data_IF_917064772779
#
_entry.id   IF_917064772779
#
_cell.length_a   1.000
_cell.length_b   1.000
_cell.length_c   1.000
_cell.angle_alpha   90.00
_cell.angle_beta   90.00
_cell.angle_gamma   90.00
#
_symmetry.space_group_name_H-M   'P 1'
#
loop_
_entity.id
_entity.type
_entity.pdbx_description
1 polymer ?
#
# COMPACT_ATOMS: atom_id res chain seq x y z
N UNK A 1 6.85 -1.05 11.55
CA UNK A 1 6.80 0.52 11.16
C UNK A 1 5.70 0.57 12.38
N UNK A 2 6.49 2.36 12.74
CA UNK A 2 6.06 2.68 14.47
C UNK A 2 5.63 3.85 13.91
N UNK A 3 4.68 4.50 14.69
CA UNK A 3 3.86 5.29 14.44
C UNK A 3 4.20 6.32 13.73
N UNK A 4 5.49 7.17 14.18
CA UNK A 4 6.59 7.96 13.57
C UNK A 4 6.22 7.68 11.84
N UNK A 5 6.26 6.19 11.37
CA UNK A 5 6.68 6.05 9.66
C UNK A 5 5.05 5.93 9.28
N UNK A 6 4.06 5.78 9.91
CA UNK A 6 2.71 6.05 9.98
C UNK A 6 2.40 7.38 9.63
N UNK A 7 3.07 8.51 10.48
CA UNK A 7 2.84 10.13 10.36
C UNK A 7 3.89 10.35 9.17
N UNK A 8 4.72 10.18 8.30
CA UNK A 8 5.30 10.25 7.48
C UNK A 8 4.32 9.40 6.12
N UNK A 9 3.97 8.42 6.10
CA UNK A 9 2.91 7.80 5.18
C UNK A 9 1.94 9.07 4.61
N UNK A 10 1.34 9.43 6.26
CA UNK A 10 0.53 10.29 6.37
C UNK A 10 1.08 11.16 5.29
N UNK A 11 1.73 12.33 5.35
CA UNK A 11 2.59 13.24 5.15
C UNK A 11 2.83 13.11 3.79
N UNK A 12 3.64 12.24 3.38
CA UNK A 12 3.33 11.95 1.67
C UNK A 12 2.21 11.86 1.06
N UNK A 13 1.25 11.18 1.33
CA UNK A 13 0.09 11.32 0.85
C UNK A 13 -0.58 12.65 0.76
N UNK A 14 -0.61 13.40 1.67
CA UNK A 14 -1.26 14.49 1.73
C UNK A 14 -0.10 15.43 0.90
N UNK A 15 0.50 15.47 0.54
CA UNK A 15 2.21 16.26 -0.58
C UNK A 15 1.70 15.74 -1.68
N UNK A 16 1.08 14.62 -2.15
CA UNK A 16 0.36 14.23 -3.25
C UNK A 16 -0.64 14.11 -3.71
N UNK A 17 -1.72 14.79 -3.28
CA UNK A 17 -2.75 15.31 -3.05
C UNK A 17 -3.61 14.28 -2.86
N UNK A 18 -3.74 13.12 -2.14
CA UNK A 18 -3.92 12.15 -1.51
C UNK A 18 -5.22 12.49 -0.19
N UNK A 19 -6.39 12.53 -0.14
CA UNK A 19 -7.52 13.12 0.60
C UNK A 19 -7.60 11.46 1.62
N UNK A 20 -7.76 12.03 2.79
CA UNK A 20 -8.24 10.89 4.01
C UNK A 20 -9.60 10.98 4.13
N UNK A 21 -10.33 10.00 3.79
CA UNK A 21 -11.98 9.75 3.93
C UNK A 21 -12.46 8.91 5.11
N UNK A 22 -13.11 9.13 5.83
CA UNK A 22 -13.85 8.58 6.77
C UNK A 22 -14.29 7.37 6.76
N UNK A 23 -14.88 7.06 5.58
CA UNK A 23 -15.62 6.10 5.38
C UNK A 23 -15.00 4.66 4.21
N UNK A 24 -14.33 3.41 4.26
CA UNK A 24 -14.11 3.11 3.07
C UNK A 24 -14.82 2.84 1.88
N UNK A 25 -15.99 3.20 1.80
CA UNK A 25 -16.81 3.27 1.16
C UNK A 25 -16.46 4.50 0.09
N UNK A 26 -16.31 5.46 0.39
CA UNK A 26 -15.40 6.81 -0.84
C UNK A 26 -13.72 6.70 -1.06
N UNK A 27 -13.64 5.74 -0.40
CA UNK A 27 -11.95 5.21 -0.54
C UNK A 27 -11.93 4.93 -1.97
N UNK A 28 -10.93 5.30 -3.06
CA UNK A 28 -9.70 5.06 -3.41
C UNK A 28 -8.99 4.21 -3.66
N UNK A 29 -8.57 4.37 -2.58
CA UNK A 29 -6.90 3.19 -2.22
C UNK A 29 -7.46 2.96 -0.19
N UNK A 30 -7.07 1.79 0.10
CA UNK A 30 -7.45 1.32 1.07
C UNK A 30 -6.11 1.03 1.64
N UNK A 31 -5.77 0.81 3.25
CA UNK A 31 -3.79 1.21 3.16
C UNK A 31 -4.03 0.33 4.71
N UNK A 32 -3.92 -1.18 4.69
CA UNK A 32 -4.34 -1.66 5.84
C UNK A 32 -2.45 -1.93 6.54
N UNK A 33 -2.60 -0.48 7.98
CA UNK A 33 -1.27 -1.11 8.17
C UNK A 33 -1.40 -2.08 9.49
N UNK A 34 0.07 -2.91 9.39
CA UNK A 34 0.57 -3.97 10.16
C UNK A 34 1.71 -4.04 10.56
N UNK A 35 1.52 -3.43 11.90
CA UNK A 35 2.97 -3.00 13.04
C UNK A 35 3.51 -4.25 13.71
N UNK A 36 3.03 -5.27 13.93
CA UNK A 36 3.58 -6.55 14.64
C UNK A 36 3.23 -7.62 14.45
N UNK A 37 4.05 -8.47 14.18
CA UNK A 37 3.84 -10.17 14.03
C UNK A 37 3.31 -10.47 15.44
N UNK A 38 2.31 -10.63 16.02
CA UNK A 38 1.75 -11.58 17.52
C UNK A 38 0.88 -12.36 16.90
N UNK A 39 0.32 -13.44 16.96
CA UNK A 39 -0.22 -14.64 17.16
C UNK A 39 -1.94 -14.74 16.81
N UNK A 40 -2.16 -13.03 17.20
CA UNK A 40 -3.45 -12.71 17.02
C UNK A 40 -3.70 -11.55 15.82
N UNK A 41 -2.35 -11.10 15.55
CA UNK A 41 -2.64 -10.07 14.49
C UNK A 41 -2.85 -10.45 13.31
N UNK A 42 -2.30 -11.63 13.10
CA UNK A 42 -2.85 -12.11 12.02
C UNK A 42 -4.32 -12.51 11.44
N UNK A 43 -4.85 -13.15 12.22
CA UNK A 43 -5.86 -13.26 12.21
C UNK A 43 -7.16 -12.11 12.60
N UNK A 44 -6.42 -11.00 12.73
CA UNK A 44 -7.29 -9.67 12.56
C UNK A 44 -6.95 -8.72 11.49
N UNK A 45 -6.11 -9.23 10.36
CA UNK A 45 -5.83 -8.33 9.08
C UNK A 45 -6.68 -9.78 8.14
N UNK A 46 -6.92 -11.01 8.74
CA UNK A 46 -7.50 -11.64 7.55
C UNK A 46 -8.89 -11.35 7.76
N UNK A 47 -9.80 -11.03 8.93
CA UNK A 47 -10.90 -10.68 9.26
C UNK A 47 -10.99 -9.10 8.88
N UNK A 48 -10.30 -8.09 8.71
CA UNK A 48 -10.73 -7.05 7.86
C UNK A 48 -10.79 -7.20 6.65
N UNK A 49 -9.46 -8.17 5.70
CA UNK A 49 -9.53 -7.89 4.43
C UNK A 49 -10.27 -9.03 4.19
N UNK A 50 -11.42 -10.56 4.56
CA UNK A 50 -12.54 -10.48 4.26
C UNK A 50 -14.15 -9.33 4.63
N UNK A 51 -13.67 -8.67 5.39
CA UNK A 51 -14.84 -7.64 5.77
C UNK A 51 -14.46 -6.18 4.62
N UNK A 52 -13.92 -6.63 3.63
CA UNK A 52 -13.72 -5.58 2.53
C UNK A 52 -13.95 -6.43 1.21
N UNK A 53 -14.51 -7.58 1.18
CA UNK A 53 -14.66 -8.77 0.17
C UNK A 53 -16.21 -7.54 -0.63
N UNK A 54 -17.10 -7.44 0.15
CA UNK A 54 -18.49 -7.02 -0.42
C UNK A 54 -17.80 -5.91 -0.77
N UNK A 55 -17.25 -4.80 -0.56
CA UNK A 55 -16.94 -3.57 -0.89
C UNK A 55 -16.10 -3.59 -2.01
N UNK A 56 -15.25 -4.76 -2.35
CA UNK A 56 -14.22 -4.82 -3.69
C UNK A 56 -15.13 -5.49 -5.04
N UNK A 57 -15.80 -5.90 -4.30
CA UNK A 57 -17.39 -6.43 -5.46
C UNK A 57 -17.88 -5.35 -5.85
N UNK A 58 -18.01 -4.33 -5.04
CA UNK A 58 -19.39 -3.48 -5.28
C UNK A 58 -18.45 -1.86 -6.48
N UNK A 59 -17.19 -2.17 -5.80
CA UNK A 59 -16.32 -0.72 -6.16
C UNK A 59 -14.48 -1.74 -6.20
N UNK A 60 -14.53 -2.32 -7.84
CA UNK A 60 -13.63 -3.21 -8.39
C UNK A 60 -12.63 -2.59 -8.57
N UNK A 61 -12.61 -1.21 -8.69
CA UNK A 61 -11.51 -0.40 -8.59
C UNK A 61 -10.61 0.19 -7.80
N UNK A 62 -11.49 0.04 -6.45
CA UNK A 62 -10.23 0.05 -5.28
C UNK A 62 -9.23 -0.69 -5.18
N UNK A 63 -8.50 0.48 -4.72
CA UNK A 63 -7.00 -0.98 -4.41
C UNK A 63 -6.75 -0.74 -3.21
N UNK A 64 -6.05 -1.84 -2.60
CA UNK A 64 -6.21 -2.05 -1.32
C UNK A 64 -4.72 -2.60 -1.34
N UNK A 65 -3.93 -2.19 -0.52
CA UNK A 65 -2.40 -2.59 0.11
C UNK A 65 -2.58 -2.64 1.33
N UNK A 66 -2.11 -3.93 1.71
CA UNK A 66 -1.29 -4.37 3.31
C UNK A 66 0.25 -3.79 3.16
N UNK A 67 0.49 -3.37 4.65
CA UNK A 67 1.59 -2.06 4.93
C UNK A 67 2.05 -2.51 6.08
N UNK A 68 3.77 -3.09 6.31
CA UNK A 68 4.41 -2.99 7.31
C UNK A 68 4.99 -4.65 7.90
N UNK A 69 5.32 -4.61 8.63
CA UNK A 69 5.99 -6.08 8.88
C UNK A 69 5.47 -6.82 8.33
N UNK A 70 4.09 -7.62 8.83
CA UNK A 70 3.34 -8.58 8.13
C UNK A 70 3.24 -8.97 6.67
N UNK A 71 3.22 -7.77 6.17
CA UNK A 71 3.76 -7.90 4.50
C UNK A 71 4.65 -8.50 3.56
N UNK A 72 5.91 -8.29 5.11
CA UNK A 72 7.46 -8.91 4.42
C UNK A 72 7.07 -10.13 4.36
N UNK A 73 6.34 -11.05 6.03
CA UNK A 73 6.73 -12.03 7.08
C UNK A 73 5.92 -13.06 6.09
N UNK A 74 4.38 -12.70 5.77
CA UNK A 74 3.31 -13.46 4.96
C UNK A 74 3.04 -13.08 3.80
N UNK A 75 4.01 -12.97 2.68
CA UNK A 75 4.19 -12.99 1.36
C UNK A 75 2.97 -13.47 0.88
N UNK A 76 2.30 -14.59 1.33
CA UNK A 76 1.00 -15.05 0.66
C UNK A 76 -0.17 -14.77 1.48
N UNK A 77 0.26 -12.93 1.82
CA UNK A 77 -1.57 -12.17 1.78
C UNK A 77 -1.79 -11.52 0.48
N UNK A 78 -0.99 -11.65 -0.41
CA UNK A 78 -0.97 -11.26 -1.83
C UNK A 78 -2.21 -12.12 -2.78
N UNK A 79 -2.32 -13.05 -1.99
CA UNK A 79 -3.00 -14.36 -3.02
C UNK A 79 -4.87 -13.88 -2.35
N UNK A 80 -4.92 -13.33 -1.57
CA UNK A 80 -6.30 -12.95 -0.94
C UNK A 80 -6.83 -12.25 -1.56
N UNK A 81 -8.22 -12.32 -2.05
CA UNK A 81 -9.34 -12.02 -3.18
C UNK A 81 -9.17 -10.30 -3.41
N UNK A 82 -8.35 -9.83 -2.07
CA UNK A 82 -8.88 -8.28 -2.23
C UNK A 82 -7.60 -7.57 -2.52
N UNK A 83 -6.35 -8.15 -2.15
CA UNK A 83 -5.58 -7.55 -1.43
C UNK A 83 -5.00 -7.24 -3.23
N UNK A 84 -4.45 -6.14 -3.30
CA UNK A 84 -3.88 -5.78 -4.21
C UNK A 84 -2.10 -5.63 -4.64
N UNK A 85 -1.91 -4.96 -3.27
CA UNK A 85 -0.44 -4.95 -3.23
C UNK A 85 0.43 -5.33 -1.51
N UNK A 86 1.51 -5.49 -1.62
CA UNK A 86 2.07 -5.81 0.14
C UNK A 86 3.19 -4.68 -0.22
N UNK A 87 2.84 -4.07 1.26
CA UNK A 87 3.89 -3.10 1.07
C UNK A 87 4.74 -3.18 2.47
N UNK A 88 6.45 -3.81 2.63
CA UNK A 88 7.50 -3.91 3.42
C UNK A 88 7.33 -2.58 4.42
N UNK A 89 7.54 -2.72 5.57
CA UNK A 89 8.02 -0.99 6.48
C UNK A 89 9.45 -0.03 5.39
N UNK A 90 10.24 -0.91 4.55
CA UNK A 90 10.93 0.10 4.44
C UNK A 90 10.53 0.72 2.40
N UNK A 91 9.02 0.08 2.33
CA UNK A 91 8.77 0.60 0.79
C UNK A 91 7.66 1.66 0.60
N UNK A 92 7.62 2.10 1.90
CA UNK A 92 6.69 3.23 1.62
C UNK A 92 7.25 4.71 0.90
N UNK A 93 8.57 4.92 0.52
CA UNK A 93 8.91 5.57 -0.43
C UNK A 93 8.51 5.39 -2.08
N UNK A 94 8.46 3.74 -1.91
CA UNK A 94 7.80 4.15 -3.55
C UNK A 94 5.96 3.80 -3.77
N UNK A 95 5.68 3.24 -2.47
CA UNK A 95 3.86 3.18 -2.30
C UNK A 95 3.06 4.29 -2.88
N UNK A 96 3.26 5.64 -3.02
CA UNK A 96 3.00 6.59 -3.42
C UNK A 96 2.93 6.21 -5.06
N UNK A 97 4.06 6.48 -5.70
CA UNK A 97 4.49 6.28 -7.43
C UNK A 97 3.30 4.93 -7.12
N UNK A 98 3.61 4.31 -6.71
CA UNK A 98 2.91 2.52 -7.28
C UNK A 98 1.29 2.75 -7.06
N UNK A 99 1.16 3.78 -6.15
CA UNK A 99 -0.64 3.62 -5.89
C UNK A 99 -1.22 4.84 -6.96
N UNK A 100 -0.52 5.56 -7.59
CA UNK A 100 -0.46 6.32 -8.73
C UNK A 100 -0.49 5.65 -9.70
N UNK A 101 0.51 4.35 -10.36
CA UNK A 101 -0.13 3.27 -11.19
C UNK A 101 -0.76 2.17 -11.10
N UNK A 102 -1.15 2.00 -9.41
CA UNK A 102 -1.95 0.71 -9.66
C UNK A 102 -1.51 -0.25 -9.83
N UNK A 103 -0.27 -0.48 -9.60
CA UNK A 103 0.31 -2.03 -10.20
C UNK A 103 0.33 -2.67 -8.60
N UNK A 104 -0.27 -4.42 -9.38
CA UNK A 104 0.01 -5.14 -8.31
C UNK A 104 0.79 -5.98 -8.17
N UNK A 105 1.06 -6.52 -6.56
CA UNK A 105 2.21 -7.73 -6.22
C UNK A 105 2.97 -6.93 -5.18
N UNK A 106 4.13 -7.68 -4.90
CA UNK A 106 5.08 -6.74 -3.54
C UNK A 106 5.80 -5.85 -4.54
N UNK A 107 5.58 -4.70 -3.47
CA UNK A 107 6.71 -3.57 -3.57
C UNK A 107 7.98 -3.89 -2.67
N UNK A 108 8.69 -3.89 -3.59
CA UNK A 108 10.83 -4.15 -3.19
C UNK A 108 11.03 -3.23 -2.65
N UNK A 109 11.67 -3.89 -1.82
CA UNK A 109 12.16 -2.93 -0.29
C UNK A 109 13.42 -2.46 -1.18
N UNK A 110 13.70 -1.08 -0.72
CA UNK A 110 14.69 -0.12 -1.08
C UNK A 110 16.23 -0.98 -0.75
N UNK A 111 16.99 -1.79 -1.30
CA UNK A 111 18.41 -2.09 -1.26
C UNK A 111 19.14 -0.77 -2.59
N UNK A 112 19.01 0.02 -1.38
CA UNK A 112 20.07 0.97 -2.04
C UNK A 112 20.78 1.51 -3.28
N UNK A 113 19.71 1.00 -4.45
CA UNK A 113 19.66 0.87 -5.94
C UNK A 113 18.30 1.39 -6.48
N UNK A 114 18.73 2.12 -7.69
CA UNK A 114 17.66 2.32 -8.53
C UNK A 114 16.66 4.30 -8.20
N UNK A 115 17.21 4.80 -8.04
CA UNK A 115 17.00 6.11 -7.79
C UNK A 115 17.12 6.91 -8.65
N UNK A 116 18.14 6.19 -9.80
CA UNK A 116 18.45 6.92 -11.08
C UNK A 116 17.07 6.52 -12.50
N UNK A 117 16.43 5.60 -12.05
CA UNK A 117 15.64 5.55 -13.35
C UNK A 117 14.20 5.72 -13.01
N UNK A 118 13.86 6.68 -11.95
CA UNK A 118 12.63 7.91 -11.58
C UNK A 118 12.72 8.96 -12.23
N UNK A 119 13.94 9.55 -12.90
CA UNK A 119 13.95 10.82 -13.19
C UNK A 119 14.58 10.95 -14.53
N UNK A 120 14.61 9.57 -15.23
CA UNK A 120 15.14 9.56 -16.89
C UNK A 120 13.93 9.66 -17.62
N UNK A 121 12.50 9.64 -17.30
CA UNK A 121 11.53 9.11 -18.07
C UNK A 121 10.87 10.54 -18.53
N UNK A 122 11.06 11.72 -17.93
CA UNK A 122 10.23 13.15 -17.71
C UNK A 122 10.73 14.11 -18.33
N UNK A 123 11.60 13.67 -18.98
CA UNK A 123 12.59 14.41 -20.15
C UNK A 123 12.71 14.00 -21.66
N UNK A 124 11.44 13.82 -22.62
CA UNK A 124 11.27 13.80 -23.83
C UNK A 124 9.38 14.69 -23.96
N UNK A 125 9.58 15.59 -23.83
CA UNK A 125 8.51 16.82 -24.28
C UNK A 125 9.74 18.12 -25.24
N UNK A 126 10.34 17.56 -26.51
CA UNK A 126 10.27 18.68 -27.46
C UNK A 126 10.59 18.53 -28.76
N UNK A 127 9.28 18.98 -29.49
CA UNK A 127 9.33 19.34 -30.90
C UNK A 127 8.99 18.49 -31.72
#
# INVERSE_FOLDING_TARGET
MNKYDSDIVKTLFLAKDFLNVDTPEEADYILINTCVVREHAEKRVIARLNSLIGLKKRKPEIFIGVLGCMAKELPDLINHPVVDFLAPPDSYRNLVQWIKVKRCGLIPENNKEQYSDLFISSNKISS
#
